data_IF_787324747059
#
_entry.id   IF_787324747059
#
_cell.length_a   1.000
_cell.length_b   1.000
_cell.length_c   1.000
_cell.angle_alpha   90.00
_cell.angle_beta   90.00
_cell.angle_gamma   90.00
#
_symmetry.space_group_name_H-M   'P 1'
#
loop_
_entity.id
_entity.type
_entity.pdbx_description
1 polymer ?
#
# COMPACT_ATOMS: atom_id res chain seq x y z
N UNK A 1 19.05 16.94 -39.07
CA UNK A 1 20.26 16.52 -38.80
C UNK A 1 19.62 15.37 -37.96
N UNK A 2 19.65 14.62 -38.11
CA UNK A 2 20.32 13.78 -39.61
C UNK A 2 21.87 13.24 -38.33
N UNK A 3 21.37 11.71 -37.78
CA UNK A 3 22.33 11.38 -37.46
C UNK A 3 21.72 9.22 -37.23
N UNK A 4 21.07 8.62 -38.47
CA UNK A 4 21.01 7.10 -38.37
C UNK A 4 21.07 7.07 -39.67
N UNK A 5 22.47 6.95 -39.96
CA UNK A 5 22.74 6.23 -41.26
C UNK A 5 22.72 4.48 -41.20
N UNK A 6 21.93 4.13 -41.73
CA UNK A 6 22.09 2.48 -41.75
C UNK A 6 22.90 1.56 -42.51
N UNK A 7 23.93 1.22 -42.27
CA UNK A 7 24.77 0.51 -43.54
C UNK A 7 24.74 -1.26 -42.74
N UNK A 8 24.36 -1.41 -43.93
CA UNK A 8 23.95 -3.09 -44.09
C UNK A 8 25.26 -3.96 -44.86
N UNK A 9 25.91 -4.26 -43.72
CA UNK A 9 26.94 -5.38 -44.38
C UNK A 9 27.28 -6.67 -43.85
N UNK A 10 26.34 -7.76 -44.67
CA UNK A 10 26.46 -9.09 -44.16
C UNK A 10 28.43 -9.72 -44.39
N UNK A 11 28.57 -10.16 -43.26
CA UNK A 11 29.89 -11.59 -42.95
C UNK A 11 29.30 -12.26 -42.02
N UNK A 12 28.56 -13.05 -41.88
CA UNK A 12 29.80 -14.70 -41.56
C UNK A 12 30.86 -14.71 -40.91
N UNK A 13 30.25 -15.72 -39.56
CA UNK A 13 30.99 -16.27 -39.11
C UNK A 13 32.44 -16.35 -38.94
N UNK A 14 33.31 -16.10 -37.83
CA UNK A 14 34.07 -17.07 -37.20
C UNK A 14 34.89 -16.44 -35.81
N UNK A 15 34.68 -17.26 -34.42
CA UNK A 15 35.80 -16.83 -33.70
C UNK A 15 35.02 -15.55 -32.97
N UNK A 16 34.84 -15.58 -31.80
CA UNK A 16 34.70 -14.43 -31.16
C UNK A 16 35.57 -13.76 -30.30
N UNK A 17 36.62 -12.95 -30.30
CA UNK A 17 37.49 -12.35 -29.34
C UNK A 17 36.76 -11.15 -28.40
N UNK A 18 36.81 -11.58 -27.38
CA UNK A 18 36.01 -11.21 -25.93
C UNK A 18 36.74 -9.93 -25.83
N UNK A 19 38.15 -9.79 -26.56
CA UNK A 19 39.37 -8.26 -25.81
C UNK A 19 38.22 -6.65 -25.83
N UNK A 20 37.70 -6.64 -26.37
CA UNK A 20 36.62 -5.72 -26.21
C UNK A 20 35.52 -5.38 -25.97
N UNK A 21 35.10 -5.69 -24.91
CA UNK A 21 34.27 -5.50 -23.66
C UNK A 21 34.65 -4.80 -22.85
N UNK A 22 34.14 -3.40 -22.70
CA UNK A 22 34.29 -2.34 -21.88
C UNK A 22 34.31 -2.98 -20.44
N UNK A 23 35.73 -3.24 -19.65
CA UNK A 23 35.49 -3.81 -18.00
C UNK A 23 34.66 -3.15 -17.53
N UNK A 24 33.77 -3.66 -16.63
CA UNK A 24 32.75 -2.98 -15.91
C UNK A 24 33.84 -2.22 -14.96
N UNK A 25 33.46 -0.99 -13.90
CA UNK A 25 33.97 -0.57 -13.37
C UNK A 25 34.00 -1.44 -11.85
N UNK A 26 34.95 -1.88 -11.33
CA UNK A 26 35.33 -2.79 -10.13
C UNK A 26 34.59 -1.92 -8.53
N UNK A 27 33.85 -2.85 -8.69
CA UNK A 27 33.16 -2.27 -7.32
C UNK A 27 34.18 -1.59 -5.93
N UNK A 28 33.99 -0.76 -5.06
CA UNK A 28 34.61 -0.39 -3.94
C UNK A 28 35.15 -1.39 -3.34
N UNK A 29 35.88 -1.64 -2.87
CA UNK A 29 36.28 -2.48 -1.66
C UNK A 29 35.38 -2.38 -0.57
N UNK A 30 34.45 -3.54 0.19
CA UNK A 30 34.16 -3.11 0.92
C UNK A 30 34.32 -2.83 2.41
N UNK A 31 34.07 -2.06 3.21
CA UNK A 31 35.09 -1.93 4.94
C UNK A 31 35.22 -3.26 5.47
N UNK A 32 36.10 -4.00 6.02
CA UNK A 32 36.02 -4.62 6.65
C UNK A 32 35.24 -4.42 7.86
N UNK A 33 34.47 -5.02 8.14
CA UNK A 33 33.75 -5.63 9.41
C UNK A 33 34.20 -6.05 10.10
N UNK A 34 34.78 -5.51 11.42
CA UNK A 34 34.97 -6.53 12.21
C UNK A 34 34.33 -8.00 12.81
N UNK A 35 34.60 -8.75 12.41
CA UNK A 35 34.19 -10.67 12.94
C UNK A 35 34.25 -10.06 14.60
N UNK A 36 33.08 -9.22 14.76
CA UNK A 36 32.89 -9.02 16.08
C UNK A 36 31.70 -10.44 16.88
N UNK A 37 33.02 -11.29 17.14
CA UNK A 37 32.24 -12.52 17.72
C UNK A 37 31.70 -11.71 19.88
N UNK A 38 30.76 -11.45 19.12
CA UNK A 38 30.02 -11.15 20.64
C UNK A 38 29.29 -12.04 21.32
N UNK A 39 30.70 -12.17 22.47
CA UNK A 39 29.94 -12.80 23.56
C UNK A 39 29.12 -12.37 24.21
N UNK A 40 28.80 -11.40 24.41
CA UNK A 40 28.14 -10.30 24.96
C UNK A 40 26.43 -10.68 25.27
N UNK A 41 26.41 -11.21 26.16
CA UNK A 41 24.67 -11.37 26.92
C UNK A 41 24.28 -9.61 26.86
N UNK A 42 23.87 -9.64 25.95
CA UNK A 42 22.40 -8.34 25.45
C UNK A 42 21.44 -8.76 25.70
N UNK A 43 20.95 -8.57 27.53
CA UNK A 43 19.43 -8.31 27.31
C UNK A 43 19.04 -7.39 26.18
N UNK A 44 18.19 -8.40 25.38
CA UNK A 44 17.52 -7.95 24.49
C UNK A 44 16.54 -6.66 24.88
N UNK A 45 16.50 -5.72 24.72
CA UNK A 45 14.97 -4.86 25.06
C UNK A 45 13.95 -5.25 25.13
N UNK A 46 13.01 -5.86 25.74
CA UNK A 46 12.50 -6.09 25.84
C UNK A 46 11.38 -5.42 24.90
N UNK A 47 10.81 -5.61 23.56
CA UNK A 47 9.80 -4.82 23.14
C UNK A 47 8.79 -5.11 24.47
N UNK A 48 7.91 -3.61 24.22
CA UNK A 48 6.63 -3.13 25.13
C UNK A 48 5.67 -4.48 24.78
N UNK A 49 5.91 -5.56 26.03
CA UNK A 49 5.08 -6.84 25.88
C UNK A 49 3.58 -5.77 25.48
N UNK A 50 2.83 -6.19 24.49
CA UNK A 50 1.71 -5.91 24.54
C UNK A 50 0.34 -6.19 25.14
N UNK A 51 -0.43 -5.78 25.45
CA UNK A 51 -1.33 -6.14 26.77
C UNK A 51 -2.45 -7.07 26.36
N UNK A 52 -1.85 -8.86 26.61
CA UNK A 52 -3.01 -10.23 26.54
C UNK A 52 -4.37 -9.64 27.05
N UNK A 53 -4.82 -8.95 26.28
CA UNK A 53 -6.43 -8.68 25.84
C UNK A 53 -6.96 -9.82 25.07
N UNK A 54 -8.18 -10.76 25.50
CA UNK A 54 -8.56 -11.86 25.13
C UNK A 54 -9.63 -11.19 23.51
N UNK A 55 -9.76 -10.24 23.59
CA UNK A 55 -10.14 -9.46 22.40
C UNK A 55 -8.71 -9.79 20.94
N UNK A 56 -7.47 -9.55 21.59
CA UNK A 56 -6.66 -9.17 20.29
C UNK A 56 -6.05 -11.25 20.23
N UNK A 57 -6.24 -12.01 20.82
CA UNK A 57 -6.23 -13.71 20.44
C UNK A 57 -6.96 -13.91 19.50
N UNK A 58 -8.33 -13.70 20.19
CA UNK A 58 -9.48 -14.35 19.21
C UNK A 58 -9.02 -13.88 17.31
N UNK A 59 -8.31 -12.72 17.62
CA UNK A 59 -8.12 -11.78 16.24
C UNK A 59 -6.83 -12.56 15.62
N UNK A 60 -6.19 -12.96 16.21
CA UNK A 60 -4.64 -13.74 15.91
C UNK A 60 -5.26 -15.31 15.50
N UNK A 61 -6.23 -15.76 16.05
CA UNK A 61 -6.46 -17.38 15.92
C UNK A 61 -7.42 -17.31 14.67
N UNK A 62 -7.98 -16.73 14.30
CA UNK A 62 -8.62 -16.44 13.39
C UNK A 62 -7.85 -16.51 12.24
N UNK A 63 -7.03 -15.50 12.11
CA UNK A 63 -6.16 -15.51 10.76
C UNK A 63 -5.21 -16.72 10.17
N UNK A 64 -4.79 -17.38 11.43
CA UNK A 64 -4.28 -18.45 11.08
C UNK A 64 -5.22 -19.33 10.71
N UNK A 65 -6.30 -19.65 11.87
CA UNK A 65 -7.27 -20.48 11.05
C UNK A 65 -7.54 -20.78 9.92
N UNK A 66 -8.12 -19.75 8.70
CA UNK A 66 -7.87 -19.18 7.37
C UNK A 66 -7.08 -19.35 6.76
N UNK A 67 -5.56 -19.19 7.30
CA UNK A 67 -4.49 -19.76 6.53
C UNK A 67 -4.45 -21.17 6.51
N UNK A 68 -4.47 -21.67 7.56
CA UNK A 68 -4.74 -23.30 7.68
C UNK A 68 -5.31 -23.95 7.00
N UNK A 69 -6.75 -23.77 6.46
CA UNK A 69 -8.18 -24.32 6.33
C UNK A 69 -8.07 -24.37 5.05
N UNK A 70 -7.16 -23.91 4.01
CA UNK A 70 -7.27 -24.15 2.41
C UNK A 70 -6.44 -25.23 2.16
N UNK A 71 -5.70 -25.93 3.11
CA UNK A 71 -5.15 -27.41 2.41
C UNK A 71 -6.09 -28.62 2.63
N UNK A 72 -7.06 -29.09 3.16
CA UNK A 72 -7.61 -30.03 3.61
C UNK A 72 -9.17 -30.28 2.63
N UNK A 73 -9.30 -29.68 1.46
CA UNK A 73 -9.87 -30.22 0.63
C UNK A 73 -9.10 -31.55 0.18
N UNK A 74 -10.05 -33.03 0.09
CA UNK A 74 -9.15 -33.94 -0.82
C UNK A 74 -8.60 -33.19 -2.59
N UNK A 75 -7.94 -33.23 -2.55
CA UNK A 75 -7.21 -33.40 -4.30
C UNK A 75 -6.96 -34.41 -4.68
N UNK A 76 -7.63 -34.83 -5.53
CA UNK A 76 -7.46 -35.77 -6.21
C UNK A 76 -6.00 -35.54 -6.93
N UNK A 77 -4.90 -36.42 -7.28
CA UNK A 77 -3.58 -36.24 -7.50
C UNK A 77 -3.44 -35.81 -9.12
N UNK A 78 -3.15 -34.65 -8.92
CA UNK A 78 -2.46 -33.99 -9.83
C UNK A 78 -1.70 -33.42 -10.25
N UNK A 79 -0.38 -33.62 -9.10
CA UNK A 79 0.92 -32.71 -9.25
C UNK A 79 1.75 -31.74 -10.69
N UNK A 80 1.48 -30.69 -10.65
CA UNK A 80 1.59 -30.22 -12.09
C UNK A 80 3.46 -29.35 -11.60
N UNK A 81 4.12 -30.32 -11.38
CA UNK A 81 5.67 -30.45 -10.94
C UNK A 81 6.48 -31.71 -11.40
N UNK A 82 6.31 -32.01 -12.16
CA UNK A 82 7.16 -32.91 -12.48
C UNK A 82 7.21 -33.90 -13.97
N UNK A 83 7.61 -33.33 -15.37
CA UNK A 83 7.89 -33.51 -16.42
C UNK A 83 8.14 -32.65 -17.61
N UNK A 84 9.54 -31.92 -16.97
CA UNK A 84 10.00 -30.57 -18.41
C UNK A 84 11.32 -31.81 -19.21
N UNK A 85 10.51 -32.79 -19.91
CA UNK A 85 11.70 -33.29 -20.78
C UNK A 85 10.96 -34.49 -21.81
N UNK A 86 10.09 -34.14 -22.44
CA UNK A 86 9.68 -34.64 -24.04
C UNK A 86 8.67 -33.77 -25.10
N UNK A 87 9.00 -34.16 -26.05
CA UNK A 87 8.35 -33.96 -27.18
C UNK A 87 7.34 -32.36 -27.75
N UNK A 88 8.02 -31.33 -27.61
CA UNK A 88 7.56 -30.52 -28.42
C UNK A 88 6.79 -31.00 -30.22
N UNK A 89 5.51 -31.24 -30.00
CA UNK A 89 4.85 -31.69 -31.32
C UNK A 89 3.65 -31.55 -31.22
N UNK A 90 3.29 -31.07 -31.84
CA UNK A 90 1.68 -30.26 -32.52
C UNK A 90 0.43 -30.64 -31.97
N UNK A 91 -0.19 -30.24 -30.26
CA UNK A 91 -1.15 -30.02 -30.10
C UNK A 91 -2.02 -28.87 -29.75
N UNK A 92 -2.47 -28.37 -30.73
CA UNK A 92 -3.45 -26.92 -30.14
C UNK A 92 -3.80 -27.10 -28.97
N UNK A 93 -4.15 -26.58 -28.26
CA UNK A 93 -4.37 -26.45 -26.27
C UNK A 93 -6.46 -25.91 -27.38
N UNK A 94 -7.09 -27.30 -27.03
CA UNK A 94 -8.73 -26.69 -27.52
C UNK A 94 -9.41 -25.50 -25.89
N UNK A 95 -10.18 -24.64 -27.14
CA UNK A 95 -11.12 -24.17 -25.60
C UNK A 95 -11.64 -24.11 -24.28
N UNK A 96 -10.33 -23.84 -23.33
CA UNK A 96 -11.14 -24.14 -21.82
C UNK A 96 -12.31 -23.41 -22.11
N UNK A 97 -13.44 -24.53 -21.17
CA UNK A 97 -14.16 -23.75 -21.27
C UNK A 97 -14.73 -23.03 -20.29
N UNK A 98 -14.47 -22.13 -19.39
CA UNK A 98 -14.39 -21.06 -18.17
C UNK A 98 -15.65 -21.56 -17.86
N UNK A 99 -15.67 -21.95 -16.40
CA UNK A 99 -16.32 -22.44 -15.41
C UNK A 99 -17.14 -21.21 -15.44
N UNK A 100 -18.47 -21.33 -15.53
CA UNK A 100 -19.71 -21.02 -15.04
C UNK A 100 -19.78 -20.33 -13.84
N UNK A 101 -19.43 -18.70 -14.15
CA UNK A 101 -19.16 -17.71 -13.07
C UNK A 101 -20.58 -17.84 -12.60
N UNK A 102 -21.37 -18.41 -11.56
CA UNK A 102 -22.24 -18.14 -10.96
C UNK A 102 -22.34 -16.83 -10.69
N UNK A 103 -23.00 -16.03 -11.58
CA UNK A 103 -23.17 -14.61 -11.44
C UNK A 103 -24.11 -14.35 -10.09
N UNK A 104 -23.31 -13.54 -9.04
CA UNK A 104 -23.49 -13.56 -8.02
C UNK A 104 -24.40 -12.16 -8.15
N UNK A 105 -25.95 -12.67 -8.22
CA UNK A 105 -26.71 -11.23 -7.79
C UNK A 105 -26.62 -10.15 -7.16
N UNK A 106 -26.53 -9.09 -8.69
CA UNK A 106 -26.00 -7.35 -8.27
C UNK A 106 -26.41 -7.58 -6.90
N UNK A 107 -25.56 -7.01 -5.49
CA UNK A 107 -25.96 -6.38 -4.34
C UNK A 107 -27.08 -5.35 -4.29
N UNK A 108 -28.14 -6.11 -3.43
CA UNK A 108 -29.38 -5.39 -2.97
C UNK A 108 -28.75 -3.77 -2.91
N UNK A 109 -29.15 -3.03 -3.75
CA UNK A 109 -28.87 -1.37 -3.14
C UNK A 109 -29.13 -1.67 -2.09
N UNK A 110 -28.43 -1.52 -0.81
CA UNK A 110 -28.26 -0.62 0.90
C UNK A 110 -28.73 0.20 0.63
N UNK A 111 -30.12 0.79 0.51
CA UNK A 111 -30.74 1.92 1.10
C UNK A 111 -29.74 2.38 2.10
N UNK A 112 -29.04 3.25 2.30
CA UNK A 112 -28.05 3.69 2.88
C UNK A 112 -29.17 5.19 3.50
N UNK A 113 -29.16 4.76 5.03
CA UNK A 113 -30.51 5.41 5.42
C UNK A 113 -29.85 7.38 5.15
N UNK A 114 -30.63 8.08 5.30
CA UNK A 114 -30.60 9.72 4.27
C UNK A 114 -29.65 10.07 5.84
N UNK A 115 -28.36 10.79 5.22
CA UNK A 115 -27.60 10.98 6.12
C UNK A 115 -28.54 11.78 6.89
N UNK A 116 -28.49 12.32 7.99
CA UNK A 116 -29.01 13.53 8.75
C UNK A 116 -28.00 14.57 8.50
N UNK A 117 -28.13 15.80 8.03
CA UNK A 117 -27.25 16.92 7.59
C UNK A 117 -26.90 17.31 9.11
N UNK A 118 -25.56 17.20 9.80
CA UNK A 118 -25.41 17.42 10.83
C UNK A 118 -25.28 18.92 10.27
N UNK A 119 -26.09 19.69 10.61
CA UNK A 119 -25.53 21.21 10.84
C UNK A 119 -24.49 21.45 11.99
N UNK A 120 -23.77 21.62 11.38
CA UNK A 120 -22.63 21.76 11.69
C UNK A 120 -22.67 23.55 12.79
N UNK A 121 -22.51 23.55 13.98
CA UNK A 121 -23.11 24.60 14.99
C UNK A 121 -21.95 25.89 13.64
N UNK A 122 -22.81 26.93 13.71
CA UNK A 122 -21.92 27.95 12.74
C UNK A 122 -21.27 28.90 14.40
N UNK A 123 -20.00 28.29 14.51
CA UNK A 123 -18.92 28.69 15.39
C UNK A 123 -18.63 30.72 14.76
N UNK A 124 -19.86 30.98 15.80
CA UNK A 124 -19.39 32.73 15.95
C UNK A 124 -17.89 32.73 16.52
N UNK A 125 -17.36 34.01 15.43
CA UNK A 125 -16.23 34.04 14.92
C UNK A 125 -15.71 35.16 16.69
N UNK A 126 -15.18 34.13 17.28
CA UNK A 126 -14.12 34.54 18.80
C UNK A 126 -13.63 35.61 18.30
N UNK A 127 -14.05 36.70 18.89
CA UNK A 127 -13.49 38.02 18.82
C UNK A 127 -12.79 37.73 19.83
N UNK A 128 -11.19 38.24 19.62
CA UNK A 128 -9.95 38.08 20.74
C UNK A 128 -10.27 38.24 22.30
N UNK A 129 -9.49 37.04 23.26
CA UNK A 129 -9.57 37.58 24.48
C UNK A 129 -9.55 38.63 24.89
N UNK A 130 -10.32 39.04 25.77
CA UNK A 130 -10.65 40.33 26.20
C UNK A 130 -10.14 39.39 28.08
N UNK A 131 -8.67 39.61 28.66
CA UNK A 131 -8.81 38.90 29.87
C UNK A 131 -9.84 39.63 31.05
N UNK A 132 -10.78 38.93 30.93
CA UNK A 132 -12.28 38.33 32.05
C UNK A 132 -11.62 38.53 33.44
N UNK A 133 -11.42 39.09 34.18
CA UNK A 133 -11.17 39.48 35.60
C UNK A 133 -12.36 37.96 36.48
N UNK A 134 -11.72 37.44 37.09
CA UNK A 134 -12.90 36.23 37.94
C UNK A 134 -14.29 36.99 38.18
N UNK A 135 -14.78 35.85 37.62
CA UNK A 135 -15.87 35.60 38.15
C UNK A 135 -16.42 34.63 38.71
N UNK A 136 -16.46 34.50 40.45
CA UNK A 136 -16.62 33.40 40.94
C UNK A 136 -17.95 32.93 40.85
N UNK A 137 -18.61 32.58 39.67
CA UNK A 137 -19.76 31.42 39.80
C UNK A 137 -20.08 30.50 40.56
N UNK A 138 -20.81 30.29 42.15
CA UNK A 138 -21.08 29.32 42.92
C UNK A 138 -22.14 28.28 42.30
N UNK A 139 -21.07 27.83 41.03
CA UNK A 139 -21.99 26.22 40.69
C UNK A 139 -21.94 25.25 42.15
N UNK A 140 -22.89 25.45 42.91
CA UNK A 140 -22.55 23.88 43.78
C UNK A 140 -22.98 22.66 42.96
N UNK A 141 -21.97 22.15 41.80
CA UNK A 141 -22.52 20.77 41.69
C UNK A 141 -22.31 19.87 42.37
N UNK A 142 -23.51 18.84 43.08
CA UNK A 142 -22.96 17.99 43.44
C UNK A 142 -21.90 17.08 43.18
N UNK A 143 -20.63 17.64 43.72
CA UNK A 143 -19.25 16.68 42.97
C UNK A 143 -19.42 15.65 44.18
N UNK A 144 -19.57 13.97 43.68
CA UNK A 144 -19.46 12.80 43.88
C UNK A 144 -18.50 12.76 45.36
N UNK A 145 -18.60 12.13 46.32
CA UNK A 145 -17.87 12.25 47.39
C UNK A 145 -16.26 11.48 47.39
N UNK A 146 -16.12 10.80 46.56
CA UNK A 146 -15.03 10.26 45.32
C UNK A 146 -13.81 11.10 44.96
N UNK A 147 -14.71 12.26 44.47
CA UNK A 147 -13.79 12.93 43.68
C UNK A 147 -13.02 14.10 44.26
N UNK A 148 -14.13 14.35 45.87
CA UNK A 148 -13.03 15.58 46.79
C UNK A 148 -11.67 15.25 47.16
N UNK A 149 -11.42 13.79 47.07
CA UNK A 149 -10.26 13.81 47.85
C UNK A 149 -9.19 13.39 46.83
N UNK A 150 -9.68 13.79 45.33
CA UNK A 150 -8.39 14.14 44.21
C UNK A 150 -8.46 15.38 44.13
N UNK A 151 -9.65 16.38 44.29
CA UNK A 151 -9.62 17.60 44.05
C UNK A 151 -8.87 18.36 45.05
N UNK A 152 -8.89 17.59 46.40
CA UNK A 152 -7.60 18.53 47.41
C UNK A 152 -6.48 18.14 47.22
N UNK A 153 -6.05 17.35 46.75
CA UNK A 153 -4.42 16.84 46.13
C UNK A 153 -4.03 17.60 44.93
N UNK A 154 -5.03 18.13 44.39
CA UNK A 154 -4.87 18.99 42.74
C UNK A 154 -4.48 20.48 43.44
N UNK A 155 -5.10 20.86 44.14
CA UNK A 155 -4.68 22.37 44.71
C UNK A 155 -3.56 22.16 45.77
N UNK A 156 -2.84 21.54 45.88
CA UNK A 156 -1.51 21.75 46.39
C UNK A 156 -0.08 21.01 45.68
N UNK A 157 -0.95 20.67 44.48
CA UNK A 157 0.62 20.56 43.57
C UNK A 157 0.81 22.37 42.95
N UNK A 158 1.85 22.49 42.82
CA UNK A 158 2.10 23.63 42.71
C UNK A 158 2.31 24.28 41.08
N UNK A 159 1.50 25.41 40.75
CA UNK A 159 1.68 25.74 39.10
C UNK A 159 2.50 25.27 38.55
N UNK A 160 1.59 24.50 37.51
CA UNK A 160 2.26 23.50 36.50
C UNK A 160 3.23 24.80 35.56
N UNK A 161 4.37 24.91 36.31
CA UNK A 161 5.43 25.67 35.12
C UNK A 161 6.00 24.52 34.21
N UNK A 162 5.33 25.07 32.68
CA UNK A 162 5.52 23.87 32.00
C UNK A 162 6.98 25.01 31.26
N UNK A 163 7.94 24.50 30.90
CA UNK A 163 9.10 25.15 30.70
C UNK A 163 8.97 25.55 29.09
N UNK A 164 8.80 26.88 28.68
CA UNK A 164 8.81 27.20 27.67
C UNK A 164 9.47 26.71 26.31
N UNK A 165 10.96 26.54 27.27
CA UNK A 165 12.49 25.03 25.98
C UNK A 165 11.24 24.21 26.01
N UNK A 166 10.56 23.59 26.56
CA UNK A 166 9.83 21.72 25.81
C UNK A 166 8.56 22.36 25.03
N UNK A 167 7.90 23.51 25.04
CA UNK A 167 6.97 23.96 24.00
C UNK A 167 7.69 23.92 22.74
N UNK A 168 8.54 25.20 22.80
CA UNK A 168 9.04 25.37 21.05
C UNK A 168 9.81 24.30 21.00
N UNK A 169 10.63 23.34 21.26
CA UNK A 169 10.86 21.98 20.41
C UNK A 169 8.92 21.03 20.22
N UNK A 170 8.38 21.37 20.88
CA UNK A 170 7.00 20.29 20.15
C UNK A 170 6.55 21.32 19.24
N UNK A 171 6.50 22.55 18.72
CA UNK A 171 6.56 23.03 18.15
C UNK A 171 7.30 22.82 16.61
N UNK A 172 8.65 22.89 16.94
CA UNK A 172 9.52 22.36 15.89
C UNK A 172 8.92 20.82 14.95
N UNK A 173 8.68 20.03 16.12
CA UNK A 173 8.40 18.66 15.51
C UNK A 173 7.08 19.09 15.14
N UNK A 174 6.16 19.20 15.32
CA UNK A 174 4.67 19.91 14.74
C UNK A 174 5.16 20.42 13.04
N UNK A 175 6.13 21.56 13.33
CA UNK A 175 6.07 21.97 11.77
C UNK A 175 6.49 20.96 10.85
N UNK A 176 7.92 20.11 11.48
CA UNK A 176 8.66 19.24 10.53
C UNK A 176 7.49 17.97 10.51
N UNK A 177 6.55 17.64 11.10
CA UNK A 177 5.59 16.81 11.04
C UNK A 177 4.37 17.13 9.62
N UNK A 178 4.47 18.71 9.52
CA UNK A 178 3.61 19.46 8.76
C UNK A 178 4.38 19.28 7.28
N UNK A 179 5.32 19.77 7.56
CA UNK A 179 6.17 19.53 6.29
C UNK A 179 6.46 17.97 5.47
N UNK A 180 6.64 17.24 6.25
CA UNK A 180 6.53 15.42 6.02
C UNK A 180 5.24 15.29 5.44
N UNK A 181 3.76 15.55 6.26
CA UNK A 181 2.65 15.73 5.48
C UNK A 181 2.59 15.98 4.39
N UNK A 182 3.02 17.32 3.96
CA UNK A 182 2.43 18.09 2.50
C UNK A 182 3.50 17.56 1.95
N UNK A 183 4.70 16.85 2.02
CA UNK A 183 5.42 15.96 0.98
C UNK A 183 4.55 14.71 0.66
N UNK A 184 3.94 13.74 1.15
CA UNK A 184 3.29 13.12 1.13
C UNK A 184 2.27 13.40 0.64
N UNK A 185 1.30 14.55 0.80
CA UNK A 185 0.28 15.02 0.13
C UNK A 185 0.88 15.13 -1.89
N UNK A 186 1.96 15.32 -1.89
CA UNK A 186 2.82 15.50 -3.23
C UNK A 186 2.32 14.28 -3.96
N UNK A 187 3.15 13.82 -3.26
CA UNK A 187 3.52 11.58 -3.71
C UNK A 187 2.23 11.39 -3.72
N UNK A 188 1.20 11.58 -3.21
CA UNK A 188 -0.17 10.60 -3.37
C UNK A 188 -0.91 11.24 -4.78
N UNK A 189 -0.42 12.67 -4.96
CA UNK A 189 -1.08 13.81 -6.43
C UNK A 189 -0.32 13.00 -7.62
N UNK A 190 1.02 13.31 -7.51
CA UNK A 190 2.02 12.63 -8.26
C UNK A 190 1.35 11.00 -8.69
N UNK A 191 1.13 10.04 -7.24
CA UNK A 191 0.85 9.03 -8.21
C UNK A 191 -0.85 8.87 -8.51
N UNK A 192 -1.70 9.39 -8.70
CA UNK A 192 -3.04 9.61 -9.15
C UNK A 192 -2.96 10.10 -10.66
N UNK A 193 -2.15 11.05 -10.60
CA UNK A 193 -2.05 11.49 -11.62
C UNK A 193 -1.11 10.38 -12.93
N UNK A 194 -0.09 9.67 -12.71
CA UNK A 194 0.49 8.74 -13.00
C UNK A 194 -0.65 7.53 -13.22
N UNK A 195 -1.05 7.21 -12.61
CA UNK A 195 -2.50 6.10 -12.98
C UNK A 195 -3.78 6.58 -14.06
N UNK A 196 -3.96 8.10 -13.43
CA UNK A 196 -4.92 8.08 -14.88
C UNK A 196 -4.37 7.95 -16.14
N UNK A 197 -3.01 8.33 -16.21
CA UNK A 197 -2.21 8.19 -17.60
C UNK A 197 -2.85 6.97 -17.69
N UNK A 198 -1.85 5.96 -17.28
CA UNK A 198 -1.89 5.02 -17.77
C UNK A 198 -3.38 4.04 -17.43
N UNK A 199 -4.16 4.63 -16.99
CA UNK A 199 -5.88 4.01 -17.22
C UNK A 199 -6.01 4.69 -19.08
N UNK A 200 -5.64 5.71 -19.08
CA UNK A 200 -5.96 6.08 -20.34
C UNK A 200 -4.82 5.87 -21.87
N UNK A 201 -3.56 5.21 -21.37
CA UNK A 201 -2.77 4.32 -22.25
C UNK A 201 -3.81 2.83 -22.08
N UNK A 202 -4.19 2.39 -21.21
CA UNK A 202 -4.64 0.73 -21.64
C UNK A 202 -5.99 1.37 -22.33
N UNK A 203 -6.98 1.88 -21.97
CA UNK A 203 -7.74 2.09 -23.07
C UNK A 203 -7.41 2.32 -24.67
N UNK A 204 -6.61 2.75 -24.82
CA UNK A 204 -5.65 2.81 -26.28
C UNK A 204 -5.62 1.57 -26.73
N UNK A 205 -5.02 0.91 -25.56
CA UNK A 205 -4.40 -0.58 -26.14
C UNK A 205 -5.82 -1.32 -25.87
N UNK A 206 -6.61 -1.18 -25.74
CA UNK A 206 -7.76 -1.99 -25.80
C UNK A 206 -8.79 -1.79 -27.23
N UNK A 207 -8.67 -0.37 -27.41
CA UNK A 207 -8.68 0.00 -28.75
C UNK A 207 -8.11 -0.40 -30.05
N UNK A 208 -7.05 -0.76 -29.92
CA UNK A 208 -5.91 -1.35 -31.10
C UNK A 208 -6.09 -3.05 -31.14
N UNK A 209 -6.37 -3.45 -29.69
CA UNK A 209 -6.43 -4.66 -29.41
C UNK A 209 -8.08 -4.78 -30.78
N UNK A 210 -8.81 -4.28 -29.93
CA UNK A 210 -10.27 -4.54 -31.02
C UNK A 210 -9.71 -4.49 -32.61
N UNK A 211 -9.65 -3.60 -32.82
CA UNK A 211 -9.03 -3.42 -34.64
C UNK A 211 -8.25 -4.35 -34.91
N UNK A 212 -7.35 -5.16 -34.15
CA UNK A 212 -6.71 -6.20 -34.33
C UNK A 212 -7.05 -6.79 -35.04
N UNK A 213 -8.28 -7.83 -33.64
CA UNK A 213 -9.62 -8.49 -33.82
C UNK A 213 -10.32 -8.30 -34.78
N UNK A 214 -11.08 -7.40 -35.39
CA UNK A 214 -11.79 -7.01 -36.25
C UNK A 214 -10.79 -7.50 -38.02
N UNK A 215 -9.45 -7.23 -37.75
CA UNK A 215 -8.73 -7.37 -39.00
C UNK A 215 -8.49 -8.84 -38.92
N UNK A 216 -8.37 -9.58 -38.25
CA UNK A 216 -8.43 -11.29 -37.88
C UNK A 216 -9.84 -11.84 -38.28
N UNK A 217 -10.72 -11.10 -37.76
CA UNK A 217 -12.14 -11.40 -38.24
C UNK A 217 -12.64 -11.79 -40.12
N UNK A 218 -11.92 -10.52 -40.42
CA UNK A 218 -12.15 -10.16 -41.65
C UNK A 218 -11.55 -10.98 -42.70
N UNK A 219 -9.84 -11.36 -42.25
CA UNK A 219 -8.93 -12.24 -42.97
C UNK A 219 -10.14 -14.17 -42.87
N UNK A 220 -10.33 -13.98 -41.64
CA UNK A 220 -11.00 -15.40 -41.64
C UNK A 220 -12.29 -15.57 -42.59
N UNK A 221 -12.91 -14.51 -42.36
CA UNK A 221 -14.26 -14.24 -43.51
C UNK A 221 -14.05 -14.46 -45.22
N UNK A 222 -12.90 -13.64 -45.66
CA UNK A 222 -12.36 -13.78 -46.86
C UNK A 222 -11.64 -15.46 -47.15
N UNK A 223 -11.20 -15.86 -46.08
CA UNK A 223 -10.39 -17.37 -46.13
C UNK A 223 -11.69 -18.35 -46.48
N UNK A 224 -12.79 -18.51 -45.39
CA UNK A 224 -13.59 -19.76 -45.65
C UNK A 224 -14.70 -19.06 -46.45
N UNK A 225 -14.95 -18.24 -47.06
CA UNK A 225 -15.71 -17.62 -48.08
C UNK A 225 -15.30 -18.32 -49.41
N UNK A 226 -13.71 -18.44 -49.42
CA UNK A 226 -13.46 -18.76 -50.97
C UNK A 226 -13.24 -20.38 -50.91
N UNK A 227 -13.17 -21.51 -49.57
CA UNK A 227 -13.60 -22.77 -49.43
C UNK A 227 -15.16 -23.47 -50.02
N UNK A 228 -15.91 -22.71 -50.33
CA UNK A 228 -17.20 -23.25 -50.64
C UNK A 228 -17.28 -22.74 -51.86
#
# INVERSE_FOLDING_TARGET
>A
MGWFSKDKKRAQETGGNYDDVPQLPRLPDMPNIPDNSYNETYEMTQLPTIPSNTLNQKFSENAIKDAISYNNQPQKNNSPYGEFSREIENEMPLPYKAPAIQRLSPPEQLKLPPMQKIEIPKIEEISKPTLVTESKSKIKENVPSEFKDAADKVKSSQPVFIRIDKFQKALEIIDEAQDKISEMRKNLNEIKKIREEEDTELETWDIEISKLKEKIEKIDDDLFSRVE
#
